data_IF_240005389301
#
_entry.id   IF_240005389301
#
_cell.length_a   1.000
_cell.length_b   1.000
_cell.length_c   1.000
_cell.angle_alpha   90.00
_cell.angle_beta   90.00
_cell.angle_gamma   90.00
#
_symmetry.space_group_name_H-M   'P 1'
#
loop_
_entity.id
_entity.type
_entity.pdbx_description
1 polymer ?
#
# COMPACT_ATOMS: atom_id res chain seq x y z
N UNK A 1 -6.53 -7.37 -14.48
CA UNK A 1 -5.69 -8.32 -14.84
C UNK A 1 -5.07 -8.38 -16.48
N UNK A 2 -5.77 -7.87 -17.12
CA UNK A 2 -4.70 -7.74 -18.84
C UNK A 2 -4.01 -7.03 -18.64
N UNK A 3 -3.83 -5.84 -18.20
CA UNK A 3 -2.66 -4.74 -18.33
C UNK A 3 -1.09 -5.94 -17.41
N UNK A 4 -1.62 -6.04 -16.29
CA UNK A 4 -0.49 -6.91 -15.85
C UNK A 4 0.01 -7.79 -16.92
N UNK A 5 -0.68 -8.71 -17.33
CA UNK A 5 -0.43 -9.92 -18.33
C UNK A 5 0.39 -8.94 -19.24
N UNK A 6 -0.23 -7.96 -20.21
CA UNK A 6 0.26 -7.19 -21.44
C UNK A 6 1.69 -6.93 -21.37
N UNK A 7 1.79 -6.39 -19.67
CA UNK A 7 3.57 -5.76 -19.21
C UNK A 7 4.17 -7.26 -18.74
N UNK A 8 4.12 -8.44 -19.02
CA UNK A 8 4.86 -9.42 -18.86
C UNK A 8 4.88 -9.72 -17.32
N UNK A 9 4.04 -9.36 -16.08
CA UNK A 9 3.54 -9.67 -14.97
C UNK A 9 2.79 -11.33 -14.89
N UNK A 10 3.37 -12.46 -14.24
CA UNK A 10 2.54 -13.34 -13.83
C UNK A 10 1.30 -13.07 -12.55
N UNK A 11 0.38 -13.54 -12.57
CA UNK A 11 -0.10 -13.55 -11.22
C UNK A 11 0.19 -14.77 -10.47
N UNK A 12 0.34 -14.39 -9.27
CA UNK A 12 0.89 -15.26 -7.99
C UNK A 12 -0.37 -15.61 -7.29
N UNK A 13 -0.93 -14.40 -6.69
CA UNK A 13 -1.66 -14.64 -5.37
C UNK A 13 -3.13 -13.80 -6.03
N UNK A 14 -4.60 -14.73 -6.41
CA UNK A 14 -5.85 -14.03 -6.66
C UNK A 14 -6.26 -13.32 -5.87
N UNK A 15 -6.22 -13.72 -4.40
CA UNK A 15 -6.69 -13.27 -2.89
C UNK A 15 -6.17 -12.14 -2.78
N UNK A 16 -5.02 -11.54 -3.10
CA UNK A 16 -4.23 -10.90 -2.40
C UNK A 16 -4.30 -9.65 -3.71
N UNK A 17 -4.65 -10.43 -4.86
CA UNK A 17 -4.30 -9.29 -6.02
C UNK A 17 -3.34 -9.58 -6.60
N UNK A 18 -2.07 -10.32 -6.18
CA UNK A 18 -0.65 -10.11 -5.88
C UNK A 18 -0.11 -10.82 -7.30
N UNK A 19 0.58 -9.73 -7.81
CA UNK A 19 1.72 -10.14 -9.64
C UNK A 19 3.41 -9.60 -9.50
N UNK A 20 3.96 -11.21 -10.33
CA UNK A 20 5.41 -10.74 -9.78
C UNK A 20 5.88 -10.74 -11.26
N UNK A 21 7.18 -10.17 -11.12
CA UNK A 21 7.75 -10.09 -12.60
C UNK A 21 9.23 -9.68 -12.11
N UNK A 22 10.13 -10.76 -12.65
CA UNK A 22 11.68 -10.22 -12.36
C UNK A 22 12.34 -10.38 -10.59
N UNK A 23 11.71 -10.65 -10.00
CA UNK A 23 11.73 -11.03 -8.75
C UNK A 23 11.01 -8.99 -7.76
N UNK A 24 10.23 -8.84 -9.04
CA UNK A 24 9.50 -7.61 -8.13
C UNK A 24 8.18 -7.83 -7.69
N UNK A 25 7.27 -7.80 -6.85
CA UNK A 25 5.85 -7.65 -6.34
C UNK A 25 5.13 -6.75 -6.52
N UNK A 26 3.72 -6.80 -7.15
CA UNK A 26 2.77 -5.40 -7.00
C UNK A 26 1.57 -6.15 -7.03
N UNK A 27 1.06 -5.47 -5.90
CA UNK A 27 -0.51 -6.12 -5.17
C UNK A 27 -1.27 -4.73 -5.30
N UNK A 28 -2.87 -4.83 -5.82
CA UNK A 28 -3.43 -3.95 -6.16
C UNK A 28 -4.46 -4.45 -4.42
N UNK A 29 -4.93 -2.95 -4.26
CA UNK A 29 -6.06 -2.67 -3.11
C UNK A 29 -6.89 -1.56 -3.55
N UNK A 30 -8.08 -1.46 -2.87
CA UNK A 30 -9.31 -0.36 -3.51
C UNK A 30 -8.58 0.87 -2.59
N UNK A 31 -8.36 1.49 -3.26
CA UNK A 31 -8.15 3.31 -2.58
C UNK A 31 -9.99 3.71 -2.19
N UNK A 32 -10.71 3.11 -2.76
CA UNK A 32 -11.98 3.82 -1.47
C UNK A 32 -12.24 3.19 -0.34
N UNK A 33 -11.58 2.69 -0.70
CA UNK A 33 -11.49 1.37 1.35
C UNK A 33 -10.70 2.09 2.44
N UNK A 34 -9.59 2.99 1.77
CA UNK A 34 -8.87 3.70 2.62
C UNK A 34 -9.37 4.84 3.53
N UNK A 35 -10.48 5.39 3.13
CA UNK A 35 -11.35 6.52 4.09
C UNK A 35 -11.47 5.70 5.42
N UNK A 36 -12.37 4.55 5.14
CA UNK A 36 -12.83 4.05 6.25
C UNK A 36 -11.93 3.49 7.00
N UNK A 37 -10.93 2.54 6.77
CA UNK A 37 -9.99 1.69 7.07
C UNK A 37 -8.62 2.80 7.68
N UNK A 38 -8.16 4.15 7.52
CA UNK A 38 -7.02 4.59 7.86
C UNK A 38 -7.73 5.93 8.12
N UNK A 39 -8.61 6.15 7.99
CA UNK A 39 -9.25 7.89 8.12
C UNK A 39 -8.77 8.75 7.04
N UNK A 40 -7.85 8.39 5.16
CA UNK A 40 -7.25 8.89 4.83
C UNK A 40 -7.86 8.84 3.21
N UNK A 41 -8.61 10.18 3.30
CA UNK A 41 -9.33 10.55 1.96
C UNK A 41 -8.64 10.40 0.38
N UNK A 42 -8.75 10.15 -0.58
CA UNK A 42 -7.99 9.98 -1.61
C UNK A 42 -7.74 11.56 -1.83
N UNK A 43 -8.80 12.22 -2.22
CA UNK A 43 -8.78 13.42 -2.06
C UNK A 43 -7.53 14.19 -1.64
N UNK A 44 -7.30 13.87 -0.49
CA UNK A 44 -6.34 14.45 0.65
C UNK A 44 -4.83 13.66 0.64
N UNK A 45 -4.38 12.75 -0.40
CA UNK A 45 -3.01 12.18 -0.65
C UNK A 45 -2.27 13.21 -2.22
N UNK A 46 -1.30 13.67 -2.20
CA UNK A 46 -0.77 14.84 -2.68
C UNK A 46 -0.69 14.11 -4.13
N UNK A 47 -1.22 14.45 -5.30
CA UNK A 47 -0.78 14.19 -6.57
C UNK A 47 0.39 14.97 -6.83
N UNK A 48 1.64 13.92 -7.45
CA UNK A 48 2.63 13.94 -8.44
C UNK A 48 2.66 14.14 -9.59
N UNK A 49 3.62 14.83 -10.34
CA UNK A 49 3.95 15.56 -11.32
C UNK A 49 5.19 15.18 -11.47
N UNK A 50 5.95 14.01 -11.99
CA UNK A 50 7.20 13.87 -12.11
C UNK A 50 7.32 13.19 -13.72
N UNK A 51 8.27 14.01 -14.83
CA UNK A 51 8.02 14.04 -15.93
C UNK A 51 6.61 13.92 -16.61
N UNK A 52 6.46 12.75 -17.20
CA UNK A 52 5.34 12.44 -18.05
C UNK A 52 4.48 10.92 -17.50
N UNK A 53 4.48 11.10 -15.54
CA UNK A 53 3.90 10.18 -14.81
C UNK A 53 3.37 11.18 -13.84
N UNK A 54 1.97 10.88 -13.14
CA UNK A 54 1.06 11.01 -12.42
C UNK A 54 1.12 10.35 -11.79
N UNK A 55 1.21 10.08 -9.91
CA UNK A 55 0.89 9.09 -9.05
C UNK A 55 0.27 9.85 -8.24
N UNK A 56 -0.23 8.92 -7.32
CA UNK A 56 -0.35 9.63 -5.46
C UNK A 56 0.37 8.96 -4.73
N UNK A 57 0.87 9.76 -3.49
CA UNK A 57 1.86 8.84 -2.23
C UNK A 57 0.98 9.64 -1.51
N UNK A 58 0.98 8.65 -0.33
CA UNK A 58 0.73 8.97 1.06
C UNK A 58 1.64 10.03 1.86
N UNK A 59 1.53 11.13 2.47
CA UNK A 59 2.21 11.47 3.42
C UNK A 59 2.95 10.67 4.30
N UNK A 60 3.59 11.26 5.15
CA UNK A 60 4.40 10.38 6.41
C UNK A 60 3.34 10.19 7.79
N UNK A 61 3.06 11.14 7.76
CA UNK A 61 1.40 10.76 8.26
C UNK A 61 0.44 10.45 8.46
N UNK A 62 0.07 10.09 6.77
CA UNK A 62 -0.98 9.49 6.23
C UNK A 62 -0.35 7.74 6.39
N UNK A 63 0.53 7.39 5.81
CA UNK A 63 1.48 6.36 6.11
C UNK A 63 1.61 6.14 7.81
N UNK A 64 1.68 6.64 8.60
CA UNK A 64 1.67 6.59 9.98
C UNK A 64 0.47 5.97 10.26
N UNK A 65 -1.16 6.46 9.40
CA UNK A 65 -2.28 6.10 10.22
C UNK A 65 -2.75 5.06 9.37
N UNK A 66 -2.33 4.78 8.24
CA UNK A 66 -2.36 3.47 7.57
C UNK A 66 -1.98 2.52 7.93
N UNK A 67 -0.70 2.17 8.65
CA UNK A 67 0.26 1.24 9.54
C UNK A 67 -0.35 0.92 10.65
N UNK A 68 -0.99 2.20 11.24
CA UNK A 68 -1.43 2.02 12.72
C UNK A 68 -2.98 1.02 12.57
N UNK A 69 -3.87 1.50 11.67
CA UNK A 69 -4.90 0.52 11.11
C UNK A 69 -4.75 -1.03 10.89
N UNK A 70 -3.43 -1.03 9.88
CA UNK A 70 -3.00 -2.58 9.62
C UNK A 70 -2.39 -3.03 10.41
N UNK A 71 -1.90 -2.57 11.28
CA UNK A 71 -1.67 -3.37 12.81
C UNK A 71 -2.22 -3.68 13.42
N UNK A 72 -4.04 -3.40 13.54
CA UNK A 72 -4.91 -3.80 14.18
C UNK A 72 -5.84 -4.94 13.41
N UNK A 73 -6.03 -5.14 12.30
CA UNK A 73 -5.87 -6.00 11.06
C UNK A 73 -4.93 -7.32 11.83
N UNK A 74 -6.22 -8.28 12.36
CA UNK A 74 -5.81 -9.72 12.99
C UNK A 74 -5.50 -10.41 11.98
N UNK A 75 -5.86 -10.69 10.67
CA UNK A 75 -5.19 -11.02 9.56
C UNK A 75 -3.46 -11.01 9.31
N UNK A 76 -3.79 -9.70 8.94
CA UNK A 76 -2.27 -9.02 8.44
C UNK A 76 -1.57 -9.07 10.47
N UNK A 77 -1.79 -9.09 11.45
CA UNK A 77 -1.08 -9.04 12.54
C UNK A 77 0.11 -10.36 12.73
N UNK A 78 -1.26 -11.56 12.55
CA UNK A 78 -1.14 -13.06 12.52
C UNK A 78 0.26 -13.76 11.60
N UNK A 79 0.19 -13.15 10.18
CA UNK A 79 0.82 -13.26 8.49
C UNK A 79 2.04 -12.23 8.87
N UNK A 80 2.09 -11.09 9.14
CA UNK A 80 3.15 -9.90 8.24
C UNK A 80 4.80 -9.59 9.19
N UNK A 81 4.62 -10.67 9.77
CA UNK A 81 6.33 -10.64 10.46
C UNK A 81 6.74 -9.62 11.14
N UNK A 82 5.88 -8.41 12.13
CA UNK A 82 5.60 -7.32 12.78
C UNK A 82 6.27 -6.39 11.95
N UNK A 83 6.41 -6.90 10.31
CA UNK A 83 6.79 -5.31 9.47
C UNK A 83 5.82 -4.05 10.05
N UNK A 84 4.25 -3.74 10.45
CA UNK A 84 4.06 -2.94 10.23
C UNK A 84 4.50 -1.77 11.78
N UNK A 85 4.63 -2.99 12.90
CA UNK A 85 4.86 -2.02 13.78
C UNK A 85 6.84 -1.76 13.69
N UNK A 86 7.52 -1.99 12.63
CA UNK A 86 8.84 -1.72 12.34
C UNK A 86 8.75 -0.14 11.97
N UNK A 87 7.49 -0.26 10.76
CA UNK A 87 7.41 1.11 10.28
C UNK A 87 6.58 2.25 10.91
N UNK A 88 6.07 1.66 11.72
CA UNK A 88 4.97 2.63 12.99
C UNK A 88 6.64 3.24 13.60
N UNK A 89 7.11 2.51 14.05
CA UNK A 89 8.26 3.15 15.05
C UNK A 89 9.10 3.92 14.50
N UNK A 90 9.80 3.68 13.15
CA UNK A 90 10.48 4.51 12.12
C UNK A 90 9.90 5.99 12.48
N UNK A 91 8.43 5.41 11.90
CA UNK A 91 7.32 7.04 11.54
C UNK A 91 7.27 7.86 12.77
N UNK A 92 7.22 7.26 14.40
CA UNK A 92 7.08 8.14 14.90
C UNK A 92 8.01 8.65 15.64
N UNK A 93 9.27 8.19 15.24
CA UNK A 93 10.41 8.57 15.74
C UNK A 93 11.06 9.89 14.47
N UNK A 94 10.59 10.09 13.50
CA UNK A 94 11.02 10.78 12.28
C UNK A 94 9.79 11.96 11.69
N UNK A 95 8.48 12.30 12.16
CA UNK A 95 7.64 13.05 12.69
C UNK A 95 7.58 14.01 13.68
#
# INVERSE_FOLDING_TARGET
MKVMKDLGYALIDIHEHEFQKDGLSVEFGSIDSLPDFAGVSESDIELIHLENITFRVPSLEQFLSIYKASSQDSYRNEHNNNKDFKKIEWLERHL
#
